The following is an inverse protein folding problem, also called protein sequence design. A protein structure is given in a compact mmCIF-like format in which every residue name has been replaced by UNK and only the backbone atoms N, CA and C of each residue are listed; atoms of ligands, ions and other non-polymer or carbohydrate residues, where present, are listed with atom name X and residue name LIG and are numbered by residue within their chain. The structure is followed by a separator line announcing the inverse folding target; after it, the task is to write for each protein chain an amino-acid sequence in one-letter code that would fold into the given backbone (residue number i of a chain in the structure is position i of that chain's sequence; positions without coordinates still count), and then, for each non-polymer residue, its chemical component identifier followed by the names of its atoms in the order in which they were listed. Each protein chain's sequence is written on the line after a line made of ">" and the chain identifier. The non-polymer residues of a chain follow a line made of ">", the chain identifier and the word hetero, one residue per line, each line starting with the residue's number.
data_IF_230739639223
#
_entry.id   IF_230739639223
#
_cell.length_a   1.000
_cell.length_b   1.000
_cell.length_c   1.000
_cell.angle_alpha   90.00
_cell.angle_beta   90.00
_cell.angle_gamma   90.00
#
_symmetry.space_group_name_H-M   'P 1'
#
loop_
_entity.id
_entity.type
_entity.pdbx_description
1 polymer ?
#
# COMPACT_ATOMS: atom_id res chain seq x y z
N UNK A 1 11.04 0.48 1.16
CA UNK A 1 12.59 0.97 0.72
C UNK A 1 12.94 2.21 0.50
N UNK A 2 14.30 2.89 1.00
CA UNK A 2 15.20 3.74 1.08
C UNK A 2 16.04 4.06 -0.92
N UNK A 3 15.74 5.60 -0.98
CA UNK A 3 15.94 5.48 -2.04
C UNK A 3 15.43 5.89 -3.03
N UNK A 4 14.25 5.22 -3.58
CA UNK A 4 13.38 5.33 -4.72
C UNK A 4 12.97 6.57 -5.02
N UNK A 5 12.94 7.02 -6.26
CA UNK A 5 13.09 7.95 -7.44
C UNK A 5 12.11 8.54 -8.28
N UNK A 6 11.78 9.11 -8.71
CA UNK A 6 11.27 9.71 -10.30
C UNK A 6 12.29 10.54 -10.66
N UNK A 7 12.72 10.43 -12.44
CA UNK A 7 13.43 11.25 -13.03
C UNK A 7 13.01 11.98 -13.76
N UNK A 8 12.74 13.11 -13.93
CA UNK A 8 11.75 13.97 -14.56
C UNK A 8 12.46 15.00 -16.10
N UNK A 9 12.77 14.79 -16.48
CA UNK A 9 14.07 15.18 -17.59
C UNK A 9 12.86 16.19 -18.73
N UNK A 10 13.54 17.33 -18.22
CA UNK A 10 12.73 18.58 -19.13
C UNK A 10 13.67 18.92 -20.49
N UNK A 11 13.28 19.06 -21.55
CA UNK A 11 14.03 19.40 -22.46
C UNK A 11 13.84 21.15 -22.49
N UNK A 12 14.92 21.67 -23.18
CA UNK A 12 14.80 22.97 -23.28
C UNK A 12 15.76 23.32 -24.63
N UNK A 13 14.49 23.19 -26.17
CA UNK A 13 15.35 23.06 -27.33
C UNK A 13 15.95 24.33 -27.74
N UNK A 14 15.21 25.71 -27.67
CA UNK A 14 15.87 26.59 -27.92
C UNK A 14 15.94 27.44 -26.54
N UNK A 15 17.00 27.50 -26.14
CA UNK A 15 16.66 28.63 -24.99
C UNK A 15 17.80 30.08 -25.17
N UNK A 16 17.22 31.02 -24.65
CA UNK A 16 16.60 30.67 -22.88
C UNK A 16 15.83 31.03 -22.82
N UNK A 17 15.41 30.41 -21.94
CA UNK A 17 13.88 30.59 -21.80
C UNK A 17 13.61 32.33 -20.83
N UNK A 18 12.13 32.52 -21.48
CA UNK A 18 12.23 33.95 -20.96
C UNK A 18 11.52 34.07 -20.03
N UNK A 19 10.97 32.88 -19.50
CA UNK A 19 9.95 32.76 -18.48
C UNK A 19 10.19 31.57 -17.31
N UNK A 20 10.20 31.55 -16.05
CA UNK A 20 10.23 30.25 -15.20
C UNK A 20 9.33 28.87 -16.12
N UNK A 21 9.84 27.74 -15.91
CA UNK A 21 8.96 26.51 -16.35
C UNK A 21 8.45 26.10 -14.89
N UNK A 22 7.37 25.93 -15.03
CA UNK A 22 6.70 25.20 -13.97
C UNK A 22 6.35 23.71 -14.19
N UNK A 23 7.36 23.32 -13.23
CA UNK A 23 7.08 21.48 -12.98
C UNK A 23 5.81 21.70 -12.23
N UNK A 24 4.51 20.10 -12.73
CA UNK A 24 3.67 19.38 -11.81
C UNK A 24 3.79 18.25 -12.04
N UNK A 25 3.41 17.74 -11.17
CA UNK A 25 3.10 15.96 -10.92
C UNK A 25 2.60 15.88 -9.52
N UNK A 26 1.47 14.70 -10.02
CA UNK A 26 0.82 13.80 -8.89
C UNK A 26 1.42 12.86 -8.92
N UNK A 27 1.69 12.48 -7.79
CA UNK A 27 2.19 11.22 -7.40
C UNK A 27 1.19 10.17 -7.34
N UNK A 28 1.31 8.84 -7.70
CA UNK A 28 0.57 7.51 -7.65
C UNK A 28 0.03 7.55 -6.09
N UNK A 29 -1.54 6.91 -5.89
CA UNK A 29 -2.05 6.45 -4.47
C UNK A 29 -0.62 5.96 -3.84
N UNK A 30 -0.34 6.05 -2.48
CA UNK A 30 0.17 5.67 -1.52
C UNK A 30 1.48 6.04 -1.60
N UNK A 31 2.03 6.70 -2.68
CA UNK A 31 3.66 7.26 -3.06
C UNK A 31 3.64 8.71 -2.08
N UNK A 32 4.08 9.09 -1.91
CA UNK A 32 5.12 10.44 -1.20
C UNK A 32 5.93 11.27 -1.11
N UNK A 33 6.32 11.98 -1.32
CA UNK A 33 8.08 12.89 -1.31
C UNK A 33 8.53 12.44 0.05
N UNK A 34 9.76 12.37 -0.43
CA UNK A 34 10.62 11.90 0.78
C UNK A 34 11.72 12.58 1.11
N UNK A 35 11.49 13.86 0.29
CA UNK A 35 12.68 15.19 0.20
C UNK A 35 12.52 16.25 -0.66
N UNK A 36 12.77 17.15 -0.54
CA UNK A 36 12.99 17.90 -2.16
C UNK A 36 13.53 17.35 -2.81
N UNK A 37 13.17 17.67 -4.24
CA UNK A 37 13.90 17.21 -5.60
C UNK A 37 15.15 18.38 -5.83
N UNK A 38 15.53 17.46 -6.29
CA UNK A 38 17.43 18.01 -6.73
C UNK A 38 17.36 17.89 -8.11
N UNK A 39 18.24 18.86 -8.86
CA UNK A 39 19.19 19.06 -10.39
C UNK A 39 20.01 18.09 -10.42
N UNK A 40 19.98 16.78 -11.11
CA UNK A 40 21.16 15.95 -11.21
C UNK A 40 22.24 16.46 -11.94
N UNK A 41 23.67 15.95 -11.80
CA UNK A 41 24.34 16.34 -12.51
C UNK A 41 24.57 15.82 -14.02
N UNK A 42 23.62 15.00 -14.40
CA UNK A 42 23.76 14.60 -15.76
C UNK A 42 22.96 15.71 -16.75
N UNK A 43 22.03 16.67 -16.18
CA UNK A 43 21.57 17.91 -16.61
C UNK A 43 22.97 19.13 -17.36
N UNK A 44 22.67 19.14 -18.55
CA UNK A 44 23.45 20.17 -19.24
C UNK A 44 22.81 21.67 -19.56
N UNK A 45 21.57 21.87 -19.36
CA UNK A 45 21.27 23.56 -19.29
C UNK A 45 21.52 23.53 -17.97
N UNK A 46 22.03 24.83 -17.84
CA UNK A 46 22.21 26.21 -16.50
C UNK A 46 20.65 26.34 -15.80
N UNK A 47 19.57 25.75 -16.08
CA UNK A 47 18.56 25.95 -15.16
C UNK A 47 18.28 25.60 -13.84
N UNK A 48 18.20 26.49 -12.98
CA UNK A 48 18.04 26.01 -11.56
C UNK A 48 16.75 26.22 -10.42
N UNK A 49 16.34 24.86 -9.91
CA UNK A 49 15.72 24.53 -9.33
C UNK A 49 14.99 25.46 -8.00
N UNK A 50 13.79 26.08 -7.69
CA UNK A 50 13.03 26.49 -6.91
C UNK A 50 11.74 26.17 -6.33
N UNK A 51 11.18 26.47 -5.39
CA UNK A 51 9.63 26.43 -4.83
C UNK A 51 9.72 24.92 -4.74
N UNK A 52 10.66 23.97 -4.99
CA UNK A 52 10.16 22.25 -5.12
C UNK A 52 9.50 22.24 -3.16
N UNK A 53 8.56 21.58 -3.23
CA UNK A 53 8.48 21.08 -2.05
C UNK A 53 9.07 19.41 -1.73
N UNK A 54 9.25 19.26 -0.45
CA UNK A 54 10.24 18.16 0.17
C UNK A 54 9.13 17.49 0.85
N UNK A 55 8.12 17.32 1.09
CA UNK A 55 7.08 16.46 1.67
C UNK A 55 5.50 16.51 0.55
N UNK A 56 4.99 15.54 0.30
CA UNK A 56 3.62 15.61 0.11
C UNK A 56 2.68 14.69 -0.79
N UNK A 57 2.29 15.05 -2.09
CA UNK A 57 1.96 14.26 -3.05
C UNK A 57 1.92 14.55 -4.16
N UNK A 58 2.46 16.18 -4.52
CA UNK A 58 2.25 16.78 -5.45
C UNK A 58 3.95 17.60 -5.21
N UNK A 59 4.23 17.91 -6.64
CA UNK A 59 5.44 18.73 -6.88
C UNK A 59 4.66 20.08 -7.10
N UNK A 60 3.43 20.65 -6.40
CA UNK A 60 3.02 21.94 -6.47
C UNK A 60 3.90 23.07 -6.23
N UNK A 61 4.07 24.18 -7.00
CA UNK A 61 4.97 24.93 -6.79
C UNK A 61 6.45 24.86 -7.29
N UNK A 62 7.41 24.23 -7.47
CA UNK A 62 8.55 23.65 -8.36
C UNK A 62 8.67 24.11 -9.66
N UNK A 63 9.52 24.89 -9.65
CA UNK A 63 9.66 25.40 -10.98
C UNK A 63 11.66 25.76 -11.36
N UNK A 64 11.67 25.89 -12.67
CA UNK A 64 12.90 25.73 -13.24
C UNK A 64 13.13 27.39 -13.87
N UNK A 65 14.05 28.26 -12.67
CA UNK A 65 14.25 29.72 -13.06
C UNK A 65 14.37 30.14 -14.55
N UNK A 66 13.78 31.28 -15.08
CA UNK A 66 13.94 31.82 -16.29
C UNK A 66 15.63 31.80 -16.66
N UNK A 67 15.53 31.97 -17.94
CA UNK A 67 16.89 32.23 -18.40
C UNK A 67 17.67 30.64 -18.92
N UNK A 68 16.92 29.61 -18.33
CA UNK A 68 17.89 28.06 -18.54
C UNK A 68 17.68 28.31 -20.10
N UNK A 69 19.36 27.84 -20.24
CA UNK A 69 20.09 27.58 -21.62
C UNK A 69 19.35 26.58 -22.01
N UNK A 70 19.53 26.18 -23.45
CA UNK A 70 19.27 25.22 -24.18
C UNK A 70 20.05 23.56 -23.53
N UNK A 71 19.41 22.48 -23.72
CA UNK A 71 19.93 21.46 -22.73
C UNK A 71 18.52 20.52 -22.12
N UNK A 72 19.20 19.85 -21.79
CA UNK A 72 18.42 18.90 -20.88
C UNK A 72 18.67 19.65 -19.26
N UNK A 73 17.12 19.45 -18.77
CA UNK A 73 17.33 19.40 -16.89
C UNK A 73 16.74 18.04 -16.67
N UNK A 74 17.41 17.29 -15.89
CA UNK A 74 17.22 16.14 -14.92
C UNK A 74 16.90 16.60 -13.76
N UNK A 75 15.30 16.59 -13.17
CA UNK A 75 14.64 16.58 -11.40
C UNK A 75 14.80 15.54 -10.89
N UNK A 76 15.20 14.75 -9.94
CA UNK A 76 15.31 13.51 -9.33
C UNK A 76 14.46 14.18 -8.14
N UNK A 77 13.51 13.48 -8.30
CA UNK A 77 12.18 13.67 -6.85
C UNK A 77 11.95 12.47 -6.17
N UNK A 78 12.68 12.61 -4.84
CA UNK A 78 12.88 11.45 -3.78
C UNK A 78 11.54 10.74 -3.50
N UNK A 79 11.36 9.52 -3.34
CA UNK A 79 9.81 9.24 -2.96
C UNK A 79 9.94 8.39 -2.01
N UNK A 80 8.90 8.16 -1.17
CA UNK A 80 8.37 7.23 -0.11
C UNK A 80 6.92 5.94 -0.86
N UNK A 81 7.33 5.00 -0.16
CA UNK A 81 6.77 3.67 -1.18
C UNK A 81 5.71 3.77 0.37
N UNK A 82 4.47 4.16 0.55
CA UNK A 82 3.75 3.51 1.79
C UNK A 82 3.15 2.12 1.23
N UNK A 83 2.42 1.96 2.53
CA UNK A 83 2.30 0.47 2.81
C UNK A 83 0.48 0.44 1.68
N UNK A 84 0.08 1.17 1.21
CA UNK A 84 -1.43 1.81 0.42
C UNK A 84 -0.51 1.74 -1.01
N UNK A 85 0.75 1.56 -1.02
CA UNK A 85 0.75 1.95 -2.90
C UNK A 85 0.37 1.04 -3.50
N UNK A 86 -0.31 1.38 -5.01
CA UNK A 86 -0.64 0.04 -5.74
C UNK A 86 0.14 0.66 -6.97
N UNK A 87 -0.01 -0.47 -7.83
CA UNK A 87 0.68 -0.03 -9.44
C UNK A 87 0.61 0.74 -10.27
N UNK A 88 0.66 1.95 -10.58
CA UNK A 88 0.05 3.22 -11.46
C UNK A 88 1.10 3.45 -12.19
N UNK A 89 0.87 4.20 -12.99
CA UNK A 89 1.41 5.26 -14.13
C UNK A 89 1.70 6.71 -13.14
N UNK A 90 2.82 7.00 -13.59
CA UNK A 90 3.11 8.40 -13.13
C UNK A 90 3.14 9.90 -14.22
N UNK A 91 2.41 10.75 -13.52
CA UNK A 91 2.41 12.10 -14.80
C UNK A 91 2.55 13.19 -13.96
N UNK A 92 4.24 13.20 -14.95
CA UNK A 92 4.51 15.31 -14.82
C UNK A 92 4.16 15.72 -15.77
N UNK A 93 4.19 17.31 -16.09
CA UNK A 93 3.80 18.20 -16.37
C UNK A 93 4.96 19.43 -16.39
N UNK A 94 5.28 20.18 -17.97
CA UNK A 94 5.66 21.35 -17.69
C UNK A 94 5.13 21.98 -18.55
N UNK A 95 5.52 23.53 -17.97
CA UNK A 95 4.73 24.74 -18.34
C UNK A 95 5.31 25.79 -18.02
N UNK A 96 5.12 26.94 -19.58
CA UNK A 96 5.57 28.06 -19.10
C UNK A 96 6.95 28.35 -20.21
N UNK A 97 8.10 28.91 -19.30
CA UNK A 97 9.41 29.22 -20.28
C UNK A 97 9.24 30.10 -21.18
N UNK A 98 8.45 30.62 -21.50
CA UNK A 98 7.82 31.60 -22.73
C UNK A 98 7.53 30.50 -24.37
N UNK A 99 7.51 29.18 -23.67
CA UNK A 99 6.81 28.62 -25.09
C UNK A 99 5.09 28.41 -24.66
N UNK A 100 4.56 29.14 -26.20
CA UNK A 100 2.67 29.38 -25.94
C UNK A 100 2.40 27.54 -25.87
N UNK A 101 2.98 27.09 -26.79
CA UNK A 101 2.79 25.64 -26.60
C UNK A 101 2.58 24.81 -25.45
N UNK A 102 3.63 25.02 -24.57
CA UNK A 102 3.94 24.25 -23.42
C UNK A 102 3.05 25.14 -22.57
N UNK A 103 1.55 24.58 -22.52
CA UNK A 103 0.52 25.36 -21.77
C UNK A 103 -0.45 24.43 -21.20
N UNK A 104 0.00 23.39 -20.44
CA UNK A 104 -0.47 21.98 -20.12
C UNK A 104 -0.65 20.92 -21.32
N UNK A 105 -0.46 21.36 -22.66
CA UNK A 105 -1.31 20.29 -23.39
C UNK A 105 -0.21 18.89 -23.48
N UNK A 106 -0.53 18.36 -24.33
CA UNK A 106 -0.27 16.57 -24.61
C UNK A 106 1.49 16.71 -24.58
N UNK A 107 1.93 17.64 -25.23
CA UNK A 107 3.57 18.48 -25.71
C UNK A 107 4.30 18.05 -24.70
N UNK A 108 3.44 18.49 -23.31
CA UNK A 108 4.37 19.46 -22.20
C UNK A 108 4.32 17.71 -21.36
N UNK A 109 4.12 16.94 -21.68
CA UNK A 109 3.14 16.15 -20.65
C UNK A 109 4.08 14.92 -20.56
N UNK A 110 4.42 13.93 -19.47
CA UNK A 110 5.60 12.83 -20.11
C UNK A 110 4.43 11.94 -18.96
N UNK A 111 4.13 10.75 -19.26
CA UNK A 111 3.96 9.60 -18.24
C UNK A 111 4.87 8.36 -18.15
N UNK A 112 5.00 7.99 -17.35
CA UNK A 112 5.76 6.39 -17.22
C UNK A 112 4.67 5.36 -17.48
N UNK A 113 5.28 4.61 -17.88
CA UNK A 113 4.97 3.12 -17.69
C UNK A 113 4.23 2.59 -16.19
N UNK A 114 3.63 1.86 -16.41
CA UNK A 114 2.82 1.33 -14.62
C UNK A 114 4.32 0.75 -14.27
N UNK A 115 4.30 1.54 -12.74
CA UNK A 115 5.43 1.34 -12.19
C UNK A 115 4.79 0.17 -11.28
N UNK A 116 5.16 -1.19 -11.20
CA UNK A 116 5.09 -1.93 -10.63
C UNK A 116 5.33 -1.69 -8.99
N UNK A 117 4.65 -1.80 -7.36
CA UNK A 117 4.87 -2.02 -6.50
C UNK A 117 5.27 -3.05 -5.95
N UNK A 118 6.30 -3.38 -5.76
CA UNK A 118 6.90 -5.08 -5.67
C UNK A 118 5.77 -5.30 -4.45
N UNK A 119 5.94 -7.15 -4.47
CA UNK A 119 4.83 -7.55 -3.27
C UNK A 119 6.12 -7.66 -1.95
N UNK A 120 5.49 -7.31 -0.82
CA UNK A 120 5.58 -7.24 0.21
C UNK A 120 6.30 -8.56 0.77
N UNK A 121 7.20 -9.32 1.41
CA UNK A 121 7.15 -10.12 2.39
C UNK A 121 6.15 -10.18 3.49
N UNK A 122 5.10 -11.46 3.47
CA UNK A 122 4.47 -11.69 4.53
C UNK A 122 4.86 -13.04 5.29
N UNK A 123 4.41 -12.54 6.48
CA UNK A 123 5.04 -13.31 7.72
C UNK A 123 3.79 -13.87 8.50
N UNK A 124 3.36 -14.74 8.79
CA UNK A 124 2.29 -15.60 9.56
C UNK A 124 2.90 -16.28 10.66
N UNK A 125 2.07 -16.27 11.70
CA UNK A 125 1.86 -17.09 12.69
C UNK A 125 0.52 -17.77 12.90
N UNK A 126 1.22 -19.19 13.36
CA UNK A 126 -0.18 -19.68 13.59
C UNK A 126 -0.76 -19.68 14.80
N UNK A 127 -2.44 -19.05 15.17
CA UNK A 127 -3.40 -18.64 15.78
C UNK A 127 -4.10 -20.30 16.40
N UNK A 128 -4.20 -20.00 17.68
CA UNK A 128 -5.10 -21.19 18.10
C UNK A 128 -5.87 -20.45 19.67
N UNK A 129 -6.81 -21.23 19.32
CA UNK A 129 -7.55 -20.95 20.67
C UNK A 129 -8.85 -21.76 21.17
N UNK A 130 -9.50 -21.73 22.08
CA UNK A 130 -10.49 -22.63 22.83
C UNK A 130 -11.68 -22.30 23.61
N UNK A 131 -12.88 -22.59 23.04
CA UNK A 131 -14.16 -21.83 23.78
C UNK A 131 -15.21 -23.31 24.01
N UNK A 132 -15.91 -23.09 25.13
CA UNK A 132 -17.07 -24.20 25.42
C UNK A 132 -17.57 -24.18 24.47
N UNK A 133 -17.98 -25.50 23.57
CA UNK A 133 -18.93 -25.96 22.61
C UNK A 133 -20.58 -25.04 23.10
N UNK A 134 -21.20 -25.32 24.13
CA UNK A 134 -22.42 -24.69 25.18
C UNK A 134 -22.50 -23.74 24.17
N UNK A 135 -21.61 -22.76 24.95
CA UNK A 135 -21.54 -21.29 24.83
C UNK A 135 -21.30 -20.30 23.44
N UNK A 136 -20.30 -20.89 22.80
CA UNK A 136 -19.96 -20.41 21.73
C UNK A 136 -18.95 -19.41 22.49
N UNK A 137 -18.40 -18.91 21.11
CA UNK A 137 -17.81 -16.97 21.76
C UNK A 137 -16.59 -16.84 20.52
N UNK A 138 -15.81 -16.11 21.34
CA UNK A 138 -14.57 -15.72 20.34
C UNK A 138 -13.63 -16.47 20.62
N UNK A 139 -12.71 -17.37 19.69
CA UNK A 139 -11.73 -17.86 19.97
C UNK A 139 -10.82 -17.12 19.44
N UNK A 140 -10.55 -16.46 18.36
CA UNK A 140 -9.29 -15.06 18.40
C UNK A 140 -9.84 -14.10 18.38
N UNK A 141 -9.38 -12.70 18.64
CA UNK A 141 -10.09 -11.90 18.69
C UNK A 141 -9.86 -10.67 17.21
N UNK A 142 -8.03 -11.65 16.84
CA UNK A 142 -7.62 -10.75 15.65
C UNK A 142 -6.67 -11.91 15.00
N UNK A 143 -6.75 -12.71 14.06
CA UNK A 143 -5.73 -13.77 13.39
C UNK A 143 -4.40 -12.54 12.85
N UNK A 144 -4.60 -11.87 12.56
CA UNK A 144 -3.55 -11.20 12.04
C UNK A 144 -2.75 -10.33 12.97
N UNK A 145 -3.16 -9.96 14.26
CA UNK A 145 -2.40 -9.05 14.82
C UNK A 145 -0.56 -9.59 15.21
N UNK A 146 -0.32 -10.85 15.16
CA UNK A 146 1.19 -10.96 14.66
C UNK A 146 1.80 -11.29 13.53
N UNK A 147 1.15 -10.88 12.82
CA UNK A 147 1.94 -11.49 11.51
C UNK A 147 1.87 -9.87 10.58
N UNK A 148 2.99 -10.22 9.96
CA UNK A 148 3.48 -8.51 9.21
C UNK A 148 3.75 -8.87 7.45
N UNK A 149 3.41 -7.83 7.31
CA UNK A 149 3.57 -7.43 5.76
C UNK A 149 4.61 -6.26 5.82
N UNK A 150 5.91 -7.01 4.96
CA UNK A 150 7.13 -5.45 5.11
C UNK A 150 7.71 -5.30 5.95
N UNK A 151 7.60 -5.81 7.47
CA UNK A 151 8.31 -6.24 8.63
C UNK A 151 7.28 -5.06 9.35
N UNK A 152 6.08 -4.55 8.67
CA UNK A 152 5.24 -3.81 9.68
C UNK A 152 3.96 -4.91 10.04
N UNK A 153 3.17 -4.59 11.13
CA UNK A 153 2.78 -5.52 11.99
C UNK A 153 1.50 -5.37 10.67
N UNK A 154 0.32 -6.60 10.43
CA UNK A 154 -0.95 -6.92 9.90
C UNK A 154 -1.96 -5.52 10.08
N UNK A 155 -2.41 -5.23 9.58
CA UNK A 155 -3.73 -4.34 9.79
C UNK A 155 -4.83 -4.31 8.96
N UNK A 156 -6.02 -4.83 9.75
CA UNK A 156 -7.12 -4.66 8.68
C UNK A 156 -7.87 -3.10 8.69
N UNK A 157 -9.16 -3.39 7.97
CA UNK A 157 -9.61 -2.35 7.48
C UNK A 157 -9.45 -1.32 6.63
N UNK A 158 -10.06 -0.46 6.34
CA UNK A 158 -10.23 1.16 5.49
C UNK A 158 -8.89 1.44 5.18
N UNK A 159 -8.20 1.66 6.39
CA UNK A 159 -6.57 2.47 5.94
C UNK A 159 -5.78 1.31 6.25
N UNK A 160 -5.91 -0.12 6.65
CA UNK A 160 -4.97 -1.17 6.74
C UNK A 160 -4.76 -1.90 5.51
N UNK A 161 -3.40 -2.37 5.59
CA UNK A 161 -1.55 -2.96 4.95
C UNK A 161 -2.38 -4.76 4.58
N UNK A 162 -3.51 -5.03 4.95
CA UNK A 162 -3.73 -6.29 4.68
C UNK A 162 -5.79 -6.26 4.82
N UNK A 163 -5.58 -7.43 3.71
CA UNK A 163 -6.85 -8.46 3.46
C UNK A 163 -6.79 -9.79 4.08
N UNK A 164 -8.22 -10.26 4.59
CA UNK A 164 -7.70 -11.37 5.47
C UNK A 164 -9.43 -12.25 4.92
N UNK A 165 -9.10 -13.40 4.29
CA UNK A 165 -10.46 -14.22 4.22
C UNK A 165 -10.31 -15.62 4.65
N UNK A 166 -11.64 -16.80 4.57
CA UNK A 166 -11.31 -18.23 4.32
C UNK A 166 -10.66 -18.17 3.36
N UNK A 167 -9.31 -19.50 3.01
CA UNK A 167 -8.81 -19.90 2.05
C UNK A 167 -9.25 -20.48 1.01
N UNK A 168 -9.16 -20.08 -0.25
CA UNK A 168 -10.24 -20.87 -1.14
C UNK A 168 -9.76 -22.26 -1.30
N UNK A 169 -8.29 -22.50 -1.63
CA UNK A 169 -7.51 -23.65 -1.84
C UNK A 169 -7.86 -24.65 -0.66
N UNK A 170 -8.40 -24.17 0.81
CA UNK A 170 -8.57 -25.70 1.94
C UNK A 170 -10.26 -26.22 1.78
N UNK A 171 -10.30 -26.80 2.58
CA UNK A 171 -11.84 -27.34 2.63
C UNK A 171 -12.57 -26.37 4.01
N UNK A 172 -13.38 -26.07 3.43
CA UNK A 172 -14.77 -24.87 3.85
C UNK A 172 -14.83 -24.94 5.01
N UNK A 173 -14.55 -23.99 6.00
CA UNK A 173 -14.60 -24.24 7.25
C UNK A 173 -15.79 -24.40 7.57
N UNK A 174 -16.04 -25.01 8.93
CA UNK A 174 -17.46 -25.77 9.57
C UNK A 174 -18.22 -24.38 9.97
N UNK A 175 -19.14 -24.29 9.12
CA UNK A 175 -20.54 -23.55 9.28
C UNK A 175 -20.57 -22.53 10.67
N UNK A 176 -20.53 -23.11 11.62
CA UNK A 176 -19.90 -23.02 13.31
C UNK A 176 -18.95 -22.55 13.33
N UNK A 177 -18.09 -22.05 12.73
CA UNK A 177 -16.55 -21.75 12.97
C UNK A 177 -16.99 -20.43 12.16
N UNK A 178 -16.73 -19.00 12.01
CA UNK A 178 -16.77 -17.83 11.22
C UNK A 178 -15.85 -16.65 11.53
N UNK A 179 -15.36 -16.37 9.96
CA UNK A 179 -14.28 -15.11 10.31
C UNK A 179 -15.05 -13.67 9.88
N UNK A 180 -14.38 -12.96 10.81
CA UNK A 180 -14.80 -11.65 10.37
C UNK A 180 -13.40 -11.01 10.03
N UNK A 181 -14.23 -10.76 8.46
CA UNK A 181 -12.66 -10.17 7.79
C UNK A 181 -12.65 -8.70 8.04
N UNK A 182 -13.04 -8.15 8.76
CA UNK A 182 -13.16 -6.59 9.06
C UNK A 182 -11.96 -6.50 9.61
N UNK A 183 -12.55 -7.48 11.02
CA UNK A 183 -11.70 -7.12 12.50
C UNK A 183 -10.63 -8.49 12.82
N UNK A 184 -10.31 -9.56 11.53
CA UNK A 184 -9.72 -10.59 12.33
C UNK A 184 -9.89 -11.95 13.03
N UNK A 185 -11.38 -11.08 14.02
CA UNK A 185 -11.90 -12.04 14.95
C UNK A 185 -12.63 -14.11 14.36
N UNK A 186 -11.93 -14.64 14.88
CA UNK A 186 -12.75 -16.04 14.74
C UNK A 186 -13.58 -16.38 15.84
N UNK A 187 -14.84 -16.61 15.51
CA UNK A 187 -15.79 -17.11 16.29
C UNK A 187 -16.48 -18.32 16.65
N UNK A 188 -17.14 -19.37 17.03
CA UNK A 188 -17.95 -20.43 17.23
C UNK A 188 -18.97 -19.91 17.41
N UNK A 189 -19.93 -20.62 17.01
CA UNK A 189 -21.52 -20.81 17.40
C UNK A 189 -21.37 -21.59 18.29
N UNK A 190 -22.71 -21.17 19.17
CA UNK A 190 -23.38 -22.22 20.40
C UNK A 190 -23.87 -23.22 19.67
N UNK A 191 -23.85 -24.66 20.88
CA UNK A 191 -24.09 -25.65 20.41
C UNK A 191 -23.54 -26.42 19.24
N UNK A 192 -22.51 -25.96 19.35
CA UNK A 192 -21.27 -26.23 18.60
C UNK A 192 -20.69 -27.50 19.00
N UNK A 193 -20.66 -28.62 18.10
CA UNK A 193 -19.86 -30.13 18.23
C UNK A 193 -18.35 -30.03 18.87
N UNK A 194 -18.28 -30.87 19.91
CA UNK A 194 -16.21 -30.30 20.31
C UNK A 194 -15.40 -31.51 19.44
N UNK A 195 -14.47 -30.56 19.38
CA UNK A 195 -13.59 -31.12 18.72
C UNK A 195 -12.50 -30.28 18.92
N UNK A 196 -11.19 -30.59 17.81
CA UNK A 196 -10.01 -29.84 17.17
C UNK A 196 -10.22 -29.44 15.81
N UNK A 197 -10.31 -28.33 15.36
CA UNK A 197 -10.74 -27.83 13.65
C UNK A 197 -9.72 -27.47 13.14
N UNK A 198 -8.30 -27.48 12.91
CA UNK A 198 -7.23 -26.69 12.02
C UNK A 198 -8.13 -25.84 10.41
N UNK A 199 -8.17 -25.17 11.02
CA UNK A 199 -8.71 -23.96 9.69
C UNK A 199 -7.83 -23.16 8.64
N UNK A 200 -8.28 -22.73 8.22
CA UNK A 200 -6.78 -21.61 6.72
C UNK A 200 -7.95 -20.64 6.61
N UNK A 201 -6.93 -19.27 6.87
CA UNK A 201 -6.91 -17.88 6.48
C UNK A 201 -5.66 -17.83 5.36
N UNK A 202 -6.54 -17.17 4.40
CA UNK A 202 -5.24 -16.44 3.18
C UNK A 202 -5.02 -14.91 4.06
N UNK A 203 -3.94 -14.41 4.25
CA UNK A 203 -3.73 -13.33 4.37
C UNK A 203 -3.24 -12.47 3.60
N UNK A 204 -3.79 -11.22 2.70
CA UNK A 204 -3.44 -10.57 1.32
C UNK A 204 -2.55 -9.22 1.41
N UNK A 205 -1.91 -8.89 0.78
CA UNK A 205 -0.90 -7.31 0.79
C UNK A 205 -2.15 -6.58 0.24
N UNK A 206 -2.84 -5.40 0.82
CA UNK A 206 -3.15 -4.60 0.28
C UNK A 206 -3.11 -4.16 -1.24
N UNK A 207 -1.93 -3.66 -1.17
CA UNK A 207 -1.09 -3.05 -1.96
C UNK A 207 -0.53 -3.90 -3.45
N UNK A 208 -0.72 -5.04 -3.13
CA UNK A 208 -0.45 -6.19 -4.15
C UNK A 208 -1.52 -7.33 -3.77
N UNK A 209 -2.88 -6.91 -4.12
CA UNK A 209 -4.01 -8.38 -3.68
C UNK A 209 -3.64 -9.71 -4.34
N UNK A 210 -2.45 -10.04 -4.49
CA UNK A 210 -2.26 -11.22 -5.67
C UNK A 210 -1.04 -11.76 -4.80
N UNK A 211 -0.25 -11.00 -3.75
CA UNK A 211 0.58 -11.67 -2.60
C UNK A 211 -0.02 -12.13 -1.65
N UNK A 212 -0.31 -12.96 -1.58
CA UNK A 212 -1.14 -13.57 -0.88
C UNK A 212 -0.69 -15.44 0.25
N UNK A 213 -0.39 -15.41 1.54
CA UNK A 213 0.27 -16.44 2.36
C UNK A 213 -1.46 -16.87 3.14
N UNK A 214 -1.12 -18.35 2.93
CA UNK A 214 -1.80 -19.02 3.97
C UNK A 214 -1.37 -19.32 5.08
N UNK A 215 -2.23 -19.47 6.14
CA UNK A 215 -2.03 -19.83 7.52
C UNK A 215 -3.03 -20.54 8.29
N UNK A 216 -3.08 -21.40 9.44
CA UNK A 216 -3.61 -21.92 10.16
C UNK A 216 -4.31 -21.46 10.89
N UNK A 217 -5.58 -21.48 11.61
CA UNK A 217 -5.74 -21.19 13.24
C UNK A 217 -6.20 -22.32 13.54
N UNK A 218 -6.05 -22.84 15.14
CA UNK A 218 -6.33 -24.49 15.29
C UNK A 218 -7.65 -23.76 16.34
N UNK A 219 -8.61 -24.09 16.14
CA UNK A 219 -10.35 -23.85 16.88
C UNK A 219 -10.40 -25.21 17.89
N UNK A 220 -10.34 -25.08 19.08
CA UNK A 220 -10.61 -26.03 20.26
C UNK A 220 -11.78 -26.10 20.84
N UNK A 221 -13.13 -26.67 20.31
CA UNK A 221 -14.65 -26.89 21.09
C UNK A 221 -14.57 -27.82 22.17
N UNK A 222 -14.34 -27.24 23.13
CA UNK A 222 -14.22 -28.12 24.45
C UNK A 222 -15.75 -28.76 24.72
N UNK A 223 -16.05 -30.14 25.44
CA UNK A 223 -17.23 -30.63 25.72
C UNK A 223 -17.79 -29.93 27.19
N UNK A 224 -19.06 -29.92 26.57
CA UNK A 224 -19.64 -29.79 28.34
C UNK A 224 -20.52 -30.68 28.66
N UNK A 225 -20.50 -30.77 30.37
CA UNK A 225 -21.50 -31.82 30.23
C UNK A 225 -21.94 -31.45 32.05
N UNK A 226 -23.43 -31.38 31.96
CA UNK A 226 -24.40 -30.98 33.31
C UNK A 226 -25.02 -32.82 34.26
N UNK A 227 -24.66 -32.08 35.27
CA UNK A 227 -25.38 -33.72 35.92
C UNK A 227 -26.26 -32.67 36.23
N UNK A 228 -27.71 -33.22 36.47
CA UNK A 228 -28.63 -32.42 37.38
C UNK A 228 -29.17 -33.58 38.08
N UNK A 229 -29.39 -33.58 39.91
CA UNK A 229 -29.61 -34.24 41.01
C UNK A 229 -31.17 -33.64 41.46
N UNK A 230 -32.34 -34.44 40.95
CA UNK A 230 -33.10 -34.12 41.73
C UNK A 230 -33.79 -34.87 42.73
N UNK A 231 -34.33 -34.53 43.50
CA UNK A 231 -34.74 -35.61 44.50
C UNK A 231 -36.31 -35.24 44.75
N UNK A 232 -37.52 -36.61 44.48
CA UNK A 232 -38.16 -36.81 44.77
C UNK A 232 -39.32 -36.70 46.30
#
# INVERSE_FOLDING_TARGET
>A
ATGQYYDITVTVASGPTSAAITIADNLPTGISLSGAPTKEASSTSNGVLSGCPATGTTLAGCQIAANASSGTIVIRVPVAVGSTATTGTNTATASGGGDPACNGTAACTSTTPPVAVGANAIVTTPDSGTVGGVAGGTVEANIVGDDTIGGNTATLGGSGNATVKQDPGSPAWPAYIQLNTTTGAVTVDPASPAGTYPVQYELCEVANPTNCKTETVTVTITPSISVVKTAS
#
